data_IF_146502698752
#
_entry.id   IF_146502698752
#
_cell.length_a   1.000
_cell.length_b   1.000
_cell.length_c   1.000
_cell.angle_alpha   90.00
_cell.angle_beta   90.00
_cell.angle_gamma   90.00
#
_symmetry.space_group_name_H-M   'P 1'
#
loop_
_entity.id
_entity.type
_entity.pdbx_description
1 polymer ?
#
# COMPACT_ATOMS: atom_id res chain seq x y z
N UNK A 1 -14.54 13.22 6.85
CA UNK A 1 -14.11 11.79 6.40
C UNK A 1 -12.62 12.53 6.30
N UNK A 2 -11.65 11.46 7.24
CA UNK A 2 -10.61 11.83 7.24
C UNK A 2 -9.57 11.57 5.88
N UNK A 3 -8.26 11.72 5.43
CA UNK A 3 -8.21 11.16 3.54
C UNK A 3 -6.38 9.87 4.92
N UNK A 4 -6.64 8.70 4.53
CA UNK A 4 -5.59 8.01 5.29
C UNK A 4 -4.87 7.22 3.60
N UNK A 5 -3.31 7.30 4.28
CA UNK A 5 -2.94 6.70 2.49
C UNK A 5 -1.95 5.62 3.66
N UNK A 6 -2.32 4.16 2.93
CA UNK A 6 -1.95 2.93 3.24
C UNK A 6 -0.29 2.60 2.37
N UNK A 7 0.32 2.56 3.01
CA UNK A 7 1.79 2.45 2.80
C UNK A 7 2.39 1.09 2.71
N UNK A 8 2.74 0.44 1.40
CA UNK A 8 3.00 -0.99 1.38
C UNK A 8 4.87 -1.19 1.33
N UNK A 9 4.80 -2.10 2.92
CA UNK A 9 6.41 -2.23 3.48
C UNK A 9 6.48 -3.42 3.72
N UNK A 10 8.03 -4.42 2.80
CA UNK A 10 8.66 -5.46 2.98
C UNK A 10 8.90 -5.55 1.94
N UNK A 11 9.33 -6.70 1.65
CA UNK A 11 10.37 -7.14 0.57
C UNK A 11 9.30 -7.91 -0.17
N UNK A 12 8.94 -7.47 -1.39
CA UNK A 12 8.08 -8.02 -2.54
C UNK A 12 8.51 -8.75 -3.15
N UNK A 13 8.19 -9.53 -3.83
CA UNK A 13 8.13 -10.88 -4.74
C UNK A 13 8.92 -10.17 -5.96
N UNK A 14 9.30 -9.89 -6.69
CA UNK A 14 9.53 -9.36 -8.35
C UNK A 14 8.80 -9.76 -9.17
N UNK A 15 7.79 -9.34 -9.51
CA UNK A 15 7.29 -9.29 -11.01
C UNK A 15 7.07 -10.70 -11.87
N UNK A 16 8.96 -10.69 -11.99
CA UNK A 16 8.99 -11.43 -13.09
C UNK A 16 9.37 -13.10 -12.48
N UNK A 17 9.28 -13.29 -11.20
CA UNK A 17 8.94 -14.34 -10.52
C UNK A 17 8.00 -15.12 -9.86
N UNK A 18 6.73 -14.32 -10.65
CA UNK A 18 5.37 -15.06 -10.63
C UNK A 18 5.12 -15.42 -11.83
N UNK A 19 4.57 -16.63 -11.47
CA UNK A 19 3.66 -17.10 -13.14
C UNK A 19 2.51 -16.92 -13.65
N UNK A 20 2.67 -16.50 -14.59
CA UNK A 20 1.19 -16.21 -15.31
C UNK A 20 -0.10 -16.42 -13.94
N UNK A 21 -0.32 -17.72 -13.69
CA UNK A 21 -1.67 -18.37 -12.93
C UNK A 21 -1.50 -17.13 -11.77
N UNK A 22 -0.34 -17.10 -10.87
CA UNK A 22 -0.03 -16.36 -9.56
C UNK A 22 -0.33 -14.99 -9.84
N UNK A 23 0.05 -14.60 -11.04
CA UNK A 23 -0.22 -12.68 -11.31
C UNK A 23 -1.72 -12.47 -11.55
N UNK A 24 -2.62 -13.65 -12.48
CA UNK A 24 -3.79 -13.26 -12.30
C UNK A 24 -4.51 -13.25 -11.16
N UNK A 25 -4.24 -14.13 -10.04
CA UNK A 25 -4.85 -14.46 -8.74
C UNK A 25 -4.28 -13.04 -8.40
N UNK A 26 -3.34 -12.26 -8.14
CA UNK A 26 -3.11 -11.03 -6.97
C UNK A 26 -3.40 -10.72 -7.51
N UNK A 27 -3.89 -10.14 -8.75
CA UNK A 27 -4.30 -9.35 -9.63
C UNK A 27 -6.28 -9.30 -9.73
N UNK A 28 -6.89 -10.79 -9.50
CA UNK A 28 -8.18 -10.51 -8.82
C UNK A 28 -8.83 -10.34 -7.48
N UNK A 29 -7.40 -10.96 -6.68
CA UNK A 29 -7.69 -10.28 -5.16
C UNK A 29 -7.65 -9.07 -5.31
N UNK A 30 -6.85 -8.03 -5.25
CA UNK A 30 -6.55 -6.70 -5.46
C UNK A 30 -8.01 -6.18 -6.40
N UNK A 31 -8.77 -6.75 -7.35
CA UNK A 31 -10.10 -6.52 -7.24
C UNK A 31 -10.85 -6.36 -6.82
N UNK A 32 -11.03 -7.35 -6.41
CA UNK A 32 -12.03 -8.00 -5.12
C UNK A 32 -11.64 -7.39 -3.93
N UNK A 33 -10.40 -6.79 -3.58
CA UNK A 33 -10.01 -5.74 -2.59
C UNK A 33 -10.78 -4.48 -2.54
N UNK A 34 -10.29 -4.24 -4.08
CA UNK A 34 -10.81 -2.94 -4.06
C UNK A 34 -12.36 -2.23 -4.56
N UNK A 35 -13.07 -3.36 -5.06
CA UNK A 35 -14.52 -3.44 -5.08
C UNK A 35 -15.36 -3.07 -3.80
N UNK A 36 -14.34 -4.26 -2.63
CA UNK A 36 -14.87 -4.20 -1.11
C UNK A 36 -14.92 -2.55 -0.43
N UNK A 37 -13.76 -1.73 -0.68
CA UNK A 37 -13.32 -0.66 -0.04
C UNK A 37 -14.29 0.34 -0.91
N UNK A 38 -14.44 0.43 -2.50
CA UNK A 38 -15.67 1.02 -2.96
C UNK A 38 -15.51 2.55 -2.97
N UNK A 39 -16.66 2.97 -2.68
CA UNK A 39 -16.85 4.37 -2.46
C UNK A 39 -15.50 5.08 -1.43
N UNK A 40 -15.30 4.30 -0.63
CA UNK A 40 -14.18 5.04 0.46
C UNK A 40 -12.56 4.66 -0.89
N UNK A 41 -12.51 4.26 -1.93
CA UNK A 41 -10.97 4.43 -2.69
C UNK A 41 -11.30 5.72 -2.80
N UNK A 42 -10.13 6.55 -2.43
CA UNK A 42 -9.51 8.16 -3.30
C UNK A 42 -8.95 7.66 -4.08
N UNK A 43 -7.93 6.87 -4.40
CA UNK A 43 -7.19 6.56 -5.02
C UNK A 43 -6.74 5.28 -4.97
N UNK A 44 -6.74 4.21 -6.15
CA UNK A 44 -6.30 3.06 -5.95
C UNK A 44 -4.46 2.72 -5.95
N UNK A 45 -3.79 3.94 -6.06
CA UNK A 45 -2.57 3.99 -5.75
C UNK A 45 -1.78 3.51 -7.09
N UNK A 46 -0.62 2.90 -6.51
CA UNK A 46 0.58 2.76 -7.45
C UNK A 46 1.57 2.07 -6.70
N UNK A 47 2.40 0.84 -7.74
CA UNK A 47 3.38 0.27 -7.20
C UNK A 47 4.47 1.28 -7.29
N UNK A 48 5.71 0.98 -6.35
CA UNK A 48 6.75 1.79 -6.72
C UNK A 48 8.16 0.98 -7.50
N UNK A 49 8.66 1.93 -8.60
CA UNK A 49 9.36 1.57 -9.59
C UNK A 49 11.13 1.72 -8.86
N UNK A 50 11.65 2.28 -9.60
CA UNK A 50 13.08 2.43 -8.77
C UNK A 50 13.40 3.36 -8.07
N UNK A 51 14.43 3.17 -7.29
CA UNK A 51 14.20 3.44 -5.68
C UNK A 51 15.40 4.32 -5.49
N UNK A 52 15.71 5.79 -4.58
CA UNK A 52 17.00 5.81 -3.99
C UNK A 52 16.38 7.11 -3.24
N UNK A 53 17.31 7.59 -2.26
CA UNK A 53 17.12 8.35 -1.07
C UNK A 53 18.33 9.05 -0.53
N UNK A 54 18.50 10.20 -0.29
CA UNK A 54 18.92 11.26 -0.49
C UNK A 54 18.81 12.13 0.94
N UNK A 55 20.12 11.93 1.96
CA UNK A 55 20.00 12.49 3.08
C UNK A 55 19.77 13.84 3.45
N UNK A 56 19.65 14.81 3.95
CA UNK A 56 19.13 16.37 4.02
C UNK A 56 21.36 16.94 4.29
N UNK A 57 21.82 15.86 3.97
CA UNK A 57 23.69 16.71 3.80
C UNK A 57 23.79 16.52 2.08
N UNK A 58 22.94 15.78 1.49
CA UNK A 58 22.90 15.62 0.18
C UNK A 58 23.57 14.34 -0.12
N UNK A 59 24.25 13.31 0.86
CA UNK A 59 24.52 11.87 0.62
C UNK A 59 23.45 11.28 0.51
N UNK A 60 23.62 10.27 -0.36
CA UNK A 60 23.14 9.09 -0.94
C UNK A 60 22.95 8.07 0.46
N UNK A 61 21.94 7.79 0.79
CA UNK A 61 21.46 6.98 1.64
C UNK A 61 20.73 5.71 0.88
N UNK A 62 20.38 4.84 2.21
CA UNK A 62 19.89 3.67 2.03
C UNK A 62 18.21 4.04 1.19
N UNK A 63 17.59 3.45 0.44
CA UNK A 63 16.10 3.55 0.10
C UNK A 63 15.30 2.51 0.90
N UNK A 64 14.26 2.81 1.05
CA UNK A 64 13.07 2.11 1.86
C UNK A 64 12.61 0.73 1.19
N UNK A 65 11.90 -0.20 2.16
CA UNK A 65 11.16 -1.10 1.39
C UNK A 65 9.80 -0.87 0.81
N UNK A 66 9.66 0.02 1.00
CA UNK A 66 7.86 0.45 0.24
C UNK A 66 8.29 0.50 -1.07
N UNK A 67 6.68 -0.70 -1.24
CA UNK A 67 6.14 -1.35 -2.35
C UNK A 67 5.35 -0.60 -3.27
N UNK A 68 4.40 0.51 -2.87
CA UNK A 68 3.62 1.28 -3.28
C UNK A 68 2.56 1.70 -2.23
N UNK A 69 1.33 2.66 -2.76
CA UNK A 69 0.27 3.15 -1.83
C UNK A 69 -1.09 3.05 -2.26
N UNK A 70 -1.48 3.44 -1.52
CA UNK A 70 -3.90 3.53 -2.02
C UNK A 70 -4.09 4.53 -1.01
N UNK A 71 -4.83 5.32 -1.14
CA UNK A 71 -5.69 6.18 -0.75
C UNK A 71 -7.24 6.14 0.05
N UNK A 72 -7.49 5.94 0.64
CA UNK A 72 -9.02 5.80 1.41
C UNK A 72 -9.26 7.15 1.98
N UNK A 73 -10.63 7.09 2.41
CA UNK A 73 -11.36 7.72 3.22
C UNK A 73 -11.98 6.91 4.37
N UNK A 74 -11.60 7.66 5.28
CA UNK A 74 -12.68 6.86 6.55
C UNK A 74 -12.84 7.54 7.82
N UNK A 75 -14.02 7.40 8.42
CA UNK A 75 -13.97 8.60 9.50
C UNK A 75 -12.80 8.47 10.59
N UNK A 76 -11.84 7.85 11.01
CA UNK A 76 -11.09 7.62 11.88
C UNK A 76 -9.61 6.55 11.70
N UNK A 77 -8.89 6.33 12.57
CA UNK A 77 -7.70 5.37 12.01
C UNK A 77 -8.24 4.01 12.61
N UNK A 78 -9.40 3.68 13.08
CA UNK A 78 -9.50 2.41 13.11
C UNK A 78 -10.37 1.37 12.23
N UNK A 79 -11.58 2.70 11.47
CA UNK A 79 -12.17 2.82 10.26
C UNK A 79 -11.33 1.86 9.28
N UNK A 80 -10.11 3.34 9.13
CA UNK A 80 -8.93 2.51 7.89
C UNK A 80 -8.51 1.25 8.03
N UNK A 81 -7.65 0.73 9.62
CA UNK A 81 -7.57 -0.28 9.70
C UNK A 81 -8.34 -1.08 9.17
N UNK A 82 -9.72 -1.39 9.47
CA UNK A 82 -10.41 -2.27 9.07
C UNK A 82 -10.33 -2.08 7.49
N UNK A 83 -10.82 -1.61 7.07
CA UNK A 83 -10.83 -0.89 5.16
C UNK A 83 -9.89 -2.19 4.43
N UNK A 84 -8.56 -3.03 5.37
CA UNK A 84 -7.64 -3.47 5.10
C UNK A 84 -7.87 -4.74 5.05
N UNK A 85 -9.04 -5.16 5.73
CA UNK A 85 -9.28 -6.41 5.58
C UNK A 85 -9.89 -7.01 3.89
N UNK A 86 -8.64 -8.35 3.61
CA UNK A 86 -9.34 -8.56 2.33
C UNK A 86 -8.01 -8.27 1.72
N UNK A 87 -7.17 -7.40 2.14
CA UNK A 87 -5.58 -6.99 1.01
C UNK A 87 -5.10 -8.36 1.04
N UNK A 88 -3.90 -8.06 -0.65
CA UNK A 88 -3.41 -9.12 -1.04
C UNK A 88 -2.74 -10.16 -0.15
N UNK A 89 -1.60 -8.46 -0.01
CA UNK A 89 -0.40 -8.95 0.71
C UNK A 89 -0.32 -9.34 2.07
N UNK A 90 -1.79 -9.60 2.98
CA UNK A 90 -1.70 -9.52 4.17
C UNK A 90 -2.04 -10.80 4.53
N UNK A 91 -2.39 -11.82 3.13
CA UNK A 91 -2.89 -13.28 3.18
C UNK A 91 -1.78 -14.12 4.06
N UNK A 92 -0.65 -14.10 3.77
CA UNK A 92 0.65 -14.93 4.03
C UNK A 92 0.76 -15.33 5.61
N UNK A 93 0.53 -14.18 6.58
CA UNK A 93 0.27 -14.19 7.94
C UNK A 93 1.88 -14.75 8.35
N UNK A 94 2.86 -14.15 7.88
CA UNK A 94 4.54 -14.40 8.30
C UNK A 94 4.88 -12.92 8.95
N UNK A 95 4.17 -12.12 8.96
CA UNK A 95 5.01 -10.81 9.29
C UNK A 95 5.70 -10.02 8.27
N UNK A 96 6.13 -10.29 6.95
CA UNK A 96 6.78 -9.93 6.41
C UNK A 96 6.34 -8.57 5.60
N UNK A 97 5.26 -8.39 5.36
CA UNK A 97 4.73 -7.49 4.96
C UNK A 97 4.27 -6.77 6.15
N UNK A 98 3.96 -5.41 5.99
CA UNK A 98 3.37 -4.55 7.08
C UNK A 98 2.20 -3.49 6.08
N UNK A 99 0.98 -3.19 6.27
CA UNK A 99 0.67 -2.19 6.02
C UNK A 99 0.66 -0.85 6.86
N UNK A 100 1.33 0.30 6.89
CA UNK A 100 1.58 1.23 7.35
C UNK A 100 0.22 2.50 6.89
N UNK A 101 -0.07 2.84 7.62
CA UNK A 101 -1.34 4.10 7.71
C UNK A 101 -1.36 4.87 8.36
N UNK A 102 -1.18 6.09 7.21
CA UNK A 102 -1.21 7.37 8.27
C UNK A 102 -2.05 8.20 7.65
N UNK A 103 -2.41 9.18 8.53
CA UNK A 103 -3.69 10.06 8.47
C UNK A 103 -2.74 11.00 7.55
N UNK A 104 -3.91 12.05 6.44
CA UNK A 104 -2.98 12.84 5.45
C UNK A 104 -3.40 14.19 6.45
N UNK A 105 -3.49 14.71 7.26
CA UNK A 105 -3.77 16.10 7.77
C UNK A 105 -2.93 16.58 6.49
N UNK A 106 -4.97 17.58 6.37
CA UNK A 106 -4.86 19.07 5.19
C UNK A 106 -4.40 20.35 5.84
N UNK A 107 -3.24 20.87 5.31
CA UNK A 107 -2.30 22.03 5.67
C UNK A 107 -3.38 23.15 5.32
N UNK A 108 -4.25 23.10 4.85
CA UNK A 108 -5.08 24.37 4.00
C UNK A 108 -5.08 25.14 3.80
N UNK A 109 -3.54 24.77 2.39
CA UNK A 109 -2.96 25.77 2.18
C UNK A 109 -3.89 26.45 0.67
#
# INVERSE_FOLDING_TARGET
MSKFIYIYNGPATPMDQFTEEQSAEVTAAWGAWMGKVGTAMVDGGAPFGARAAVSDDGSAAAPSELQGYTIVEAADLDAAKALADGLPFMSEGKGRFTLEIFELIDMGM
#
